data_IF_300985341902
#
_entry.id   IF_300985341902
#
_cell.length_a   1.000
_cell.length_b   1.000
_cell.length_c   1.000
_cell.angle_alpha   90.00
_cell.angle_beta   90.00
_cell.angle_gamma   90.00
#
_symmetry.space_group_name_H-M   'P 1'
#
loop_
_entity.id
_entity.type
_entity.pdbx_description
1 polymer ?
#
# COMPACT_ATOMS: atom_id res chain seq x y z
N UNK A 1 -24.58 9.72 -16.18
CA UNK A 1 -24.20 10.41 -18.21
C UNK A 1 -24.03 8.83 -18.19
N UNK A 2 -24.56 8.38 -19.08
CA UNK A 2 -24.11 7.38 -20.07
C UNK A 2 -22.19 7.44 -20.24
N UNK A 3 -21.80 6.35 -20.19
CA UNK A 3 -20.07 6.31 -20.89
C UNK A 3 -20.20 6.65 -22.12
N UNK A 4 -19.47 7.20 -22.59
CA UNK A 4 -19.38 7.74 -24.30
C UNK A 4 -18.81 6.61 -24.83
N UNK A 5 -18.96 6.36 -25.85
CA UNK A 5 -18.34 5.45 -27.45
C UNK A 5 -16.93 5.23 -26.80
N UNK A 6 -16.27 4.25 -26.71
CA UNK A 6 -14.61 3.93 -26.69
C UNK A 6 -14.41 3.13 -28.34
N UNK A 7 -13.29 2.91 -28.77
CA UNK A 7 -12.51 2.18 -29.37
C UNK A 7 -12.74 0.73 -29.00
N UNK A 8 -12.18 0.81 -27.95
CA UNK A 8 -11.75 -0.34 -27.13
C UNK A 8 -12.61 -0.38 -25.47
N UNK A 9 -13.13 -2.04 -25.12
CA UNK A 9 -13.56 -1.93 -23.97
C UNK A 9 -13.09 -1.45 -23.06
N UNK A 10 -14.17 -0.58 -22.21
CA UNK A 10 -13.05 -0.16 -20.80
C UNK A 10 -12.62 -1.14 -20.12
N UNK A 11 -11.64 -0.84 -19.61
CA UNK A 11 -10.72 -1.82 -18.09
C UNK A 11 -11.42 -2.16 -17.47
N UNK A 12 -11.40 -3.13 -16.73
CA UNK A 12 -12.46 -2.86 -15.31
C UNK A 12 -11.75 -2.18 -14.06
N UNK A 13 -12.81 -1.50 -13.89
CA UNK A 13 -11.92 0.27 -12.81
C UNK A 13 -11.59 -1.15 -11.59
N UNK A 14 -10.54 -0.51 -11.14
CA UNK A 14 -9.94 -1.25 -9.90
C UNK A 14 -10.90 -0.93 -8.54
N UNK A 15 -11.14 -1.40 -7.76
CA UNK A 15 -11.95 -1.38 -6.39
C UNK A 15 -11.56 -2.33 -5.77
N UNK A 16 -12.04 -1.97 -4.36
CA UNK A 16 -11.70 -2.47 -2.97
C UNK A 16 -13.44 -2.72 -2.43
N UNK A 17 -13.08 -4.23 -1.92
CA UNK A 17 -14.60 -4.59 -1.03
C UNK A 17 -14.23 -3.74 -0.09
N UNK A 18 -15.36 -3.78 0.33
CA UNK A 18 -15.99 -2.99 1.64
C UNK A 18 -16.25 -3.95 2.84
N UNK A 19 -16.23 -3.83 3.55
CA UNK A 19 -16.23 -5.65 5.12
C UNK A 19 -17.89 -5.28 5.54
N UNK A 20 -18.86 -6.31 4.92
CA UNK A 20 -19.68 -5.89 5.54
C UNK A 20 -20.28 -5.20 4.25
N UNK A 21 -20.71 -5.04 3.09
CA UNK A 21 -21.44 -4.50 2.06
C UNK A 21 -21.27 -4.65 1.02
N UNK A 22 -22.40 -4.57 0.03
CA UNK A 22 -22.62 -5.58 -1.19
C UNK A 22 -21.40 -3.73 -2.20
N UNK A 23 -21.61 -3.00 -1.90
CA UNK A 23 -20.86 -1.65 -2.61
C UNK A 23 -19.35 -2.05 -3.05
N UNK A 24 -18.57 -1.33 -3.65
CA UNK A 24 -17.12 -1.38 -3.62
C UNK A 24 -16.59 0.05 -3.54
N UNK A 25 -15.22 0.04 -2.89
CA UNK A 25 -14.53 1.21 -3.17
C UNK A 25 -13.90 1.67 -4.61
N UNK A 26 -14.20 2.54 -5.04
CA UNK A 26 -13.11 2.78 -6.10
C UNK A 26 -12.20 3.40 -6.34
N UNK A 27 -10.88 3.02 -6.59
CA UNK A 27 -9.77 3.28 -6.78
C UNK A 27 -9.41 4.31 -7.64
N UNK A 28 -8.87 5.18 -7.26
CA UNK A 28 -8.33 6.32 -8.24
C UNK A 28 -6.82 6.25 -8.44
N UNK A 29 -5.84 6.55 -7.03
CA UNK A 29 -4.21 6.69 -7.09
C UNK A 29 -3.78 5.60 -6.09
N UNK A 30 -3.14 5.37 -6.22
CA UNK A 30 -2.38 4.65 -4.72
C UNK A 30 -1.02 5.56 -4.38
N UNK A 31 -0.71 6.16 -3.51
CA UNK A 31 0.35 7.01 -2.65
C UNK A 31 0.54 5.92 -1.91
N UNK A 32 2.33 6.04 -1.78
CA UNK A 32 3.37 4.88 -0.84
C UNK A 32 4.28 5.80 0.18
N UNK A 33 4.31 5.89 1.12
CA UNK A 33 5.46 6.36 1.73
C UNK A 33 6.52 5.44 2.14
N UNK A 34 7.57 6.38 1.37
CA UNK A 34 9.14 5.56 1.95
C UNK A 34 9.18 5.96 3.44
N UNK A 35 9.98 5.32 4.28
CA UNK A 35 10.76 5.45 5.21
C UNK A 35 9.80 5.56 6.57
N UNK A 36 8.85 5.18 6.43
CA UNK A 36 7.82 5.84 7.24
C UNK A 36 7.81 4.75 8.95
N UNK A 37 8.60 4.02 9.28
CA UNK A 37 9.18 3.43 10.78
C UNK A 37 10.63 3.67 10.89
N UNK A 38 10.73 4.19 12.41
CA UNK A 38 11.91 4.70 12.57
C UNK A 38 13.23 3.27 12.49
N UNK A 39 13.07 1.89 12.78
CA UNK A 39 13.72 0.82 13.29
C UNK A 39 14.50 0.24 11.61
N UNK A 40 13.08 0.21 10.48
CA UNK A 40 13.16 0.47 9.24
C UNK A 40 14.04 1.14 8.59
N UNK A 41 13.81 2.14 8.98
CA UNK A 41 14.95 3.46 8.53
C UNK A 41 16.46 3.26 8.80
N UNK A 42 16.34 2.53 10.07
CA UNK A 42 17.89 2.27 10.52
C UNK A 42 18.15 0.79 9.61
N UNK A 43 17.72 -0.02 9.68
CA UNK A 43 17.69 -1.31 8.68
C UNK A 43 18.30 -1.16 7.21
N UNK A 44 17.76 0.20 7.03
CA UNK A 44 18.16 0.52 5.37
C UNK A 44 19.56 1.22 5.38
N UNK A 45 20.11 1.88 6.62
CA UNK A 45 20.70 2.87 6.59
C UNK A 45 20.92 4.21 6.47
N UNK A 46 19.69 4.77 6.70
CA UNK A 46 19.36 6.22 6.41
C UNK A 46 19.01 6.75 8.27
N UNK A 47 18.91 7.89 7.97
CA UNK A 47 18.90 8.71 9.01
C UNK A 47 16.94 9.20 8.76
N UNK A 48 16.62 8.66 9.95
CA UNK A 48 15.07 9.42 9.91
C UNK A 48 14.17 11.01 9.97
N UNK A 49 15.81 11.67 10.08
CA UNK A 49 15.50 13.41 9.93
C UNK A 49 15.06 13.63 8.25
N UNK A 50 13.95 13.48 8.20
CA UNK A 50 13.59 14.14 6.98
C UNK A 50 12.37 14.79 6.22
N UNK A 51 12.21 15.14 4.96
CA UNK A 51 10.65 14.99 4.56
C UNK A 51 10.24 13.83 4.21
N UNK A 52 8.84 13.41 4.28
CA UNK A 52 8.26 11.88 3.57
C UNK A 52 8.61 11.90 2.39
N UNK A 53 8.91 10.82 1.99
CA UNK A 53 9.35 10.27 0.50
C UNK A 53 7.63 9.87 0.04
N UNK A 54 7.34 10.38 -1.34
CA UNK A 54 6.34 9.64 -2.14
C UNK A 54 6.78 8.78 -3.00
N UNK A 55 6.08 7.97 -3.47
CA UNK A 55 5.86 7.18 -4.88
C UNK A 55 4.39 7.03 -4.85
N UNK A 56 4.04 6.27 -6.21
CA UNK A 56 2.71 6.33 -6.35
C UNK A 56 3.13 4.57 -6.87
N UNK A 57 1.63 3.99 -7.33
CA UNK A 57 1.11 2.76 -7.86
C UNK A 57 0.16 2.94 -8.64
N UNK A 58 0.34 2.47 -9.94
CA UNK A 58 -1.23 2.90 -10.95
C UNK A 58 -2.17 1.92 -10.06
N UNK A 59 -3.05 2.44 -9.83
CA UNK A 59 -4.48 1.96 -9.24
C UNK A 59 -4.70 0.31 -10.28
N UNK A 60 -4.50 -0.25 -11.24
CA UNK A 60 -4.38 -1.46 -12.07
C UNK A 60 -3.52 -2.35 -11.22
N UNK A 61 -2.44 -1.59 -10.49
CA UNK A 61 -1.92 -2.74 -9.90
C UNK A 61 -2.06 -3.63 -8.69
N UNK A 62 -3.62 -3.16 -8.11
CA UNK A 62 -4.42 -3.18 -7.06
C UNK A 62 -4.66 -5.18 -7.41
N UNK A 63 -4.55 -5.94 -5.80
CA UNK A 63 -4.60 -7.11 -6.18
C UNK A 63 -5.73 -7.23 -5.00
N UNK A 64 -6.49 -8.37 -4.43
CA UNK A 64 -7.71 -8.59 -3.75
C UNK A 64 -7.07 -9.44 -2.50
N UNK A 65 -8.16 -9.45 -1.14
CA UNK A 65 -7.50 -10.87 -0.17
C UNK A 65 -8.16 -12.23 -1.05
N UNK A 66 -6.81 -13.37 -1.04
CA UNK A 66 -7.05 -14.72 -1.32
C UNK A 66 -6.80 -14.86 -3.26
N UNK A 67 -6.21 -13.83 -3.71
CA UNK A 67 -5.39 -13.77 -5.32
C UNK A 67 -4.33 -14.29 -4.98
N UNK A 68 -4.14 -15.25 -6.01
CA UNK A 68 -3.07 -15.41 -6.59
C UNK A 68 -2.03 -14.27 -7.42
N UNK A 69 -0.46 -13.76 -6.93
CA UNK A 69 0.33 -12.94 -7.58
C UNK A 69 1.46 -13.45 -8.37
N UNK A 70 1.34 -13.69 -9.32
CA UNK A 70 2.74 -13.88 -9.85
C UNK A 70 4.09 -13.15 -9.68
N UNK A 71 5.05 -13.94 -9.51
CA UNK A 71 6.09 -13.83 -8.79
C UNK A 71 6.49 -12.49 -10.49
N UNK A 72 7.10 -11.72 -10.39
CA UNK A 72 7.19 -10.53 -11.31
C UNK A 72 8.36 -10.55 -12.09
N UNK A 73 8.44 -10.33 -13.87
CA UNK A 73 9.35 -10.09 -14.53
C UNK A 73 10.49 -9.26 -14.23
N UNK A 74 11.68 -9.84 -14.82
CA UNK A 74 12.72 -9.03 -14.70
C UNK A 74 13.15 -8.64 -12.96
N UNK A 75 12.79 -9.55 -12.13
CA UNK A 75 13.56 -9.48 -10.82
C UNK A 75 14.36 -10.85 -10.25
N UNK A 76 14.95 -11.05 -9.53
CA UNK A 76 15.81 -12.36 -8.98
C UNK A 76 15.33 -12.21 -7.31
N UNK A 77 14.82 -10.82 -7.29
CA UNK A 77 15.00 -10.28 -5.50
C UNK A 77 13.61 -9.75 -4.97
N UNK A 78 12.33 -10.55 -5.13
CA UNK A 78 10.99 -9.65 -4.96
C UNK A 78 10.74 -9.58 -3.61
N UNK A 79 10.63 -8.67 -3.10
CA UNK A 79 10.30 -8.07 -1.19
C UNK A 79 8.81 -8.25 -1.16
N UNK A 80 8.60 -8.21 0.30
CA UNK A 80 7.08 -7.73 0.77
C UNK A 80 7.11 -6.44 1.67
N UNK A 81 6.31 -5.57 2.19
CA UNK A 81 6.34 -4.90 2.78
C UNK A 81 5.05 -4.68 3.04
N UNK A 82 4.63 -4.73 4.54
CA UNK A 82 3.55 -5.06 4.95
C UNK A 82 3.36 -3.28 5.85
N UNK A 83 1.44 -2.98 5.18
CA UNK A 83 1.34 -1.45 5.73
C UNK A 83 0.02 -1.35 5.83
N UNK A 84 -0.15 -0.41 6.81
CA UNK A 84 -1.49 0.34 6.74
C UNK A 84 -1.59 0.91 5.62
N UNK A 85 -3.27 0.64 5.33
CA UNK A 85 -3.72 1.63 3.85
C UNK A 85 -5.04 2.27 4.05
N UNK A 86 -4.43 3.87 4.14
CA UNK A 86 -6.02 4.49 3.97
C UNK A 86 -6.79 4.88 2.97
N UNK A 87 -7.60 4.96 2.84
CA UNK A 87 -8.85 5.15 1.93
C UNK A 87 -9.24 6.35 1.88
N UNK A 88 -9.88 7.31 1.10
CA UNK A 88 -10.00 8.78 1.32
C UNK A 88 -11.47 8.79 0.55
N UNK A 89 -12.57 9.56 1.45
CA UNK A 89 -13.52 9.91 0.65
C UNK A 89 -14.19 10.97 0.35
N UNK A 90 -13.10 12.15 0.43
CA UNK A 90 -13.06 13.41 -0.27
C UNK A 90 -11.16 14.01 -0.40
N UNK A 91 -11.54 14.47 -1.01
CA UNK A 91 -9.89 15.63 -1.77
C UNK A 91 -9.91 16.83 -0.79
N UNK A 92 -8.75 17.35 -1.72
CA UNK A 92 -8.57 18.49 -0.95
C UNK A 92 -6.88 19.07 -1.31
N UNK A 93 -6.39 20.31 -1.22
CA UNK A 93 -5.03 20.18 -1.44
C UNK A 93 -4.93 21.54 0.12
N UNK A 94 -3.66 21.86 0.29
CA UNK A 94 -3.12 21.75 1.96
C UNK A 94 -4.14 21.77 2.87
N UNK A 95 -4.29 20.53 3.01
CA UNK A 95 -4.93 20.00 4.13
C UNK A 95 -4.71 20.37 5.32
N UNK A 96 -5.32 20.95 6.10
CA UNK A 96 -4.56 21.22 7.63
C UNK A 96 -4.84 19.78 8.26
N UNK A 97 -3.48 19.45 9.31
CA UNK A 97 -3.61 17.80 9.83
C UNK A 97 -4.48 18.09 11.26
N UNK A 98 -5.39 18.95 11.55
CA UNK A 98 -6.28 18.96 12.04
C UNK A 98 -7.56 18.04 11.69
N UNK A 99 -7.97 18.73 10.61
CA UNK A 99 -8.86 18.20 9.11
C UNK A 99 -8.69 16.99 8.50
N UNK A 100 -7.42 16.08 8.86
CA UNK A 100 -6.97 15.25 7.83
C UNK A 100 -7.76 14.03 7.57
N UNK A 101 -8.19 14.00 9.33
CA UNK A 101 -8.92 12.24 9.46
C UNK A 101 -10.73 12.55 8.99
N UNK A 102 -11.05 14.24 8.52
CA UNK A 102 -12.42 13.94 8.10
C UNK A 102 -12.65 13.89 6.97
N UNK A 103 -11.55 13.55 5.83
CA UNK A 103 -11.38 13.17 4.53
C UNK A 103 -10.96 11.49 4.42
N UNK A 104 -11.20 10.65 5.71
CA UNK A 104 -10.76 9.40 5.58
C UNK A 104 -12.14 8.36 5.76
N UNK A 105 -12.60 7.52 4.31
CA UNK A 105 -13.65 6.77 4.27
C UNK A 105 -13.29 5.30 5.38
N UNK A 106 -12.02 5.06 5.23
CA UNK A 106 -11.25 3.54 6.25
C UNK A 106 -10.17 3.36 5.90
N UNK A 107 -10.09 2.04 6.48
CA UNK A 107 -8.42 1.52 6.47
C UNK A 107 -8.68 0.00 6.10
N UNK A 108 -7.45 -0.18 5.57
CA UNK A 108 -7.08 -2.03 4.94
C UNK A 108 -5.90 -2.16 5.31
N UNK A 109 -5.69 -3.19 5.15
CA UNK A 109 -4.06 -3.81 5.30
C UNK A 109 -3.79 -4.31 3.45
N UNK A 110 -2.31 -3.42 3.79
CA UNK A 110 -1.68 -3.64 2.01
C UNK A 110 -0.50 -4.53 2.24
N UNK A 111 0.10 -4.70 1.24
CA UNK A 111 1.70 -5.15 0.98
C UNK A 111 2.11 -4.21 -0.11
N UNK A 112 3.30 -3.66 0.44
CA UNK A 112 3.69 -2.74 -0.90
C UNK A 112 4.79 -3.44 -1.29
N UNK A 113 4.90 -4.38 -2.82
CA UNK A 113 5.42 -5.67 -3.34
C UNK A 113 6.36 -4.50 -4.16
N UNK A 114 7.97 -5.17 -3.83
CA UNK A 114 9.05 -4.43 -5.02
C UNK A 114 10.22 -5.55 -5.08
N UNK A 115 10.40 -4.97 -6.56
CA UNK A 115 11.78 -5.67 -7.21
C UNK A 115 12.52 -4.75 -6.65
N UNK A 116 13.82 -5.70 -5.79
CA UNK A 116 14.26 -4.43 -4.55
C UNK A 116 15.78 -4.67 -5.41
N UNK A 117 15.84 -5.47 -6.10
CA UNK A 117 17.34 -5.45 -7.12
C UNK A 117 17.32 -4.17 -8.22
N UNK A 118 15.90 -3.94 -9.22
CA UNK A 118 15.84 -2.74 -9.69
C UNK A 118 15.94 -1.40 -8.66
N UNK A 119 15.00 -1.51 -7.24
CA UNK A 119 14.76 -0.73 -6.60
C UNK A 119 16.35 0.24 -6.04
N UNK A 120 17.61 -1.06 -5.95
CA UNK A 120 18.63 -0.41 -5.35
C UNK A 120 19.86 0.16 -6.71
N UNK A 121 19.46 -0.66 -7.67
CA UNK A 121 19.95 -0.05 -9.07
C UNK A 121 19.84 1.21 -9.33
N UNK A 122 18.28 1.96 -8.77
CA UNK A 122 17.39 3.03 -9.74
C UNK A 122 17.67 3.98 -8.12
N UNK A 123 18.05 3.52 -6.95
CA UNK A 123 18.91 4.38 -6.02
C UNK A 123 20.05 4.48 -6.57
N UNK A 124 20.78 4.01 -6.60
CA UNK A 124 22.32 3.98 -6.85
C UNK A 124 22.59 5.27 -7.75
N UNK A 125 21.90 4.87 -9.33
CA UNK A 125 21.63 6.19 -10.14
C UNK A 125 20.65 6.97 -10.28
N UNK A 126 20.34 7.51 -9.11
CA UNK A 126 18.86 8.58 -9.00
C UNK A 126 17.94 8.48 -9.99
N UNK A 127 17.87 7.48 -10.33
CA UNK A 127 16.55 7.23 -11.39
C UNK A 127 15.52 6.86 -10.58
N UNK A 128 14.02 7.09 -11.36
CA UNK A 128 12.73 6.97 -11.22
C UNK A 128 12.76 5.34 -11.05
N UNK A 129 11.56 5.27 -9.52
CA UNK A 129 11.51 4.01 -8.92
C UNK A 129 9.96 2.94 -9.44
N UNK A 130 9.71 3.27 -10.61
CA UNK A 130 8.20 3.01 -11.27
C UNK A 130 8.71 1.56 -11.56
N UNK A 131 9.82 1.46 -12.19
CA UNK A 131 9.99 0.04 -12.82
C UNK A 131 10.51 -0.91 -11.50
N UNK A 132 10.71 -0.60 -10.06
CA UNK A 132 10.84 -1.56 -8.69
C UNK A 132 9.40 -1.50 -7.94
N UNK A 133 8.98 -0.23 -8.00
CA UNK A 133 7.35 -0.66 -7.54
C UNK A 133 6.11 -0.17 -8.25
N UNK A 134 5.82 0.26 -9.06
CA UNK A 134 4.79 0.76 -9.90
C UNK A 134 4.34 -0.52 -10.98
N UNK A 135 4.88 -1.87 -10.60
CA UNK A 135 4.63 -3.01 -11.65
C UNK A 135 3.04 -3.50 -11.22
N UNK A 136 3.05 -4.73 -12.25
CA UNK A 136 1.97 -5.37 -12.03
C UNK A 136 1.67 -5.76 -11.35
N UNK A 137 0.38 -6.13 -10.16
CA UNK A 137 0.04 -6.41 -9.50
C UNK A 137 0.64 -6.28 -7.59
N UNK A 138 1.37 -5.19 -7.81
CA UNK A 138 2.34 -4.77 -6.85
C UNK A 138 1.77 -4.16 -5.86
N UNK A 139 -0.02 -4.20 -5.43
CA UNK A 139 -0.66 -3.58 -4.45
C UNK A 139 -1.53 -4.65 -3.77
N UNK A 140 -1.56 -5.61 -2.82
CA UNK A 140 -2.08 -6.63 -2.72
C UNK A 140 -2.78 -5.74 -1.47
N UNK A 141 -3.74 -5.50 -1.34
CA UNK A 141 -4.73 -5.05 -0.41
C UNK A 141 -6.29 -5.48 0.19
N UNK A 142 -6.15 -6.01 1.32
CA UNK A 142 -7.51 -6.19 2.08
C UNK A 142 -8.87 -5.50 1.49
N UNK A 143 -10.31 -6.06 2.08
CA UNK A 143 -11.24 -5.57 2.19
C UNK A 143 -11.18 -4.30 3.29
N UNK A 144 -11.86 -2.91 3.20
CA UNK A 144 -11.96 -1.83 3.65
C UNK A 144 -12.32 -2.10 4.61
N UNK A 145 -12.13 -1.80 6.26
CA UNK A 145 -13.20 -1.31 7.20
C UNK A 145 -13.49 0.24 7.52
N UNK A 146 -14.52 0.42 7.34
CA UNK A 146 -15.28 1.85 7.28
C UNK A 146 -15.05 2.98 8.51
N UNK A 147 -14.26 3.71 8.57
CA UNK A 147 -13.63 4.38 9.67
C UNK A 147 -14.55 5.03 10.75
N UNK A 148 -15.87 5.14 10.70
CA UNK A 148 -16.94 4.99 10.95
C UNK A 148 -17.47 4.07 12.01
N UNK A 149 -17.31 2.94 11.24
CA UNK A 149 -17.53 1.38 12.45
C UNK A 149 -15.79 1.12 13.96
N UNK A 150 -14.63 1.82 13.07
CA UNK A 150 -13.47 0.92 13.54
C UNK A 150 -12.76 1.86 14.70
N UNK A 151 -13.14 3.73 14.26
CA UNK A 151 -12.53 4.69 14.55
C UNK A 151 -11.44 4.83 13.48
N UNK A 152 -10.33 5.72 13.98
CA UNK A 152 -9.18 6.45 13.43
C UNK A 152 -8.18 5.45 14.35
N UNK A 153 -7.80 4.15 14.05
CA UNK A 153 -6.82 3.67 15.26
C UNK A 153 -5.30 4.35 14.52
N UNK A 154 -4.62 4.58 15.97
CA UNK A 154 -3.08 4.99 16.23
C UNK A 154 -2.06 4.00 16.85
N UNK A 155 -2.64 2.86 17.31
CA UNK A 155 -1.73 2.01 18.16
C UNK A 155 -2.51 0.85 17.30
N UNK A 156 -1.78 -0.71 17.77
CA UNK A 156 -2.14 -1.71 16.64
C UNK A 156 -1.16 -2.66 16.19
N UNK A 157 -0.89 -3.63 16.50
CA UNK A 157 -0.37 -4.52 16.01
C UNK A 157 -0.23 -4.42 14.73
N UNK A 158 1.27 -4.48 14.20
CA UNK A 158 1.01 -4.65 12.60
C UNK A 158 1.79 -5.89 12.07
N UNK A 159 1.67 -7.08 11.54
CA UNK A 159 2.66 -7.53 11.30
C UNK A 159 2.39 -8.74 9.75
N UNK A 160 3.20 -9.56 9.02
CA UNK A 160 3.38 -10.41 7.84
C UNK A 160 4.26 -11.61 8.41
N UNK A 161 3.71 -12.44 8.34
CA UNK A 161 4.31 -13.62 8.26
C UNK A 161 4.53 -14.62 6.64
N UNK A 162 5.43 -15.55 6.57
CA UNK A 162 5.52 -16.03 5.03
C UNK A 162 5.47 -17.57 5.55
N UNK A 163 4.76 -18.16 5.01
CA UNK A 163 4.85 -19.89 5.55
C UNK A 163 4.88 -20.16 7.02
N UNK A 164 3.58 -19.34 7.54
CA UNK A 164 3.61 -19.63 8.91
C UNK A 164 4.88 -18.95 10.04
N UNK A 165 5.88 -18.42 9.11
CA UNK A 165 6.78 -18.00 9.74
C UNK A 165 6.73 -16.21 9.51
N UNK A 166 6.78 -15.50 11.16
CA UNK A 166 6.38 -14.11 11.40
C UNK A 166 7.93 -13.58 10.46
N UNK A 167 7.91 -12.42 9.46
CA UNK A 167 8.33 -11.68 8.81
C UNK A 167 9.01 -10.43 9.38
N UNK A 168 7.30 -10.16 9.84
CA UNK A 168 7.65 -8.42 9.98
C UNK A 168 6.43 -8.46 11.08
N UNK A 169 6.86 -7.68 12.15
CA UNK A 169 5.89 -7.48 13.35
C UNK A 169 6.42 -5.67 14.06
N UNK A 170 5.49 -4.61 13.99
CA UNK A 170 5.45 -3.78 14.58
C UNK A 170 4.36 -3.12 15.35
N UNK A 171 4.23 -2.25 15.24
CA UNK A 171 3.29 -1.30 15.56
C UNK A 171 2.69 -0.28 14.87
N UNK A 172 1.37 0.49 15.07
CA UNK A 172 0.88 2.04 14.48
C UNK A 172 1.34 3.14 14.74
N UNK A 173 2.17 2.72 16.38
CA UNK A 173 2.57 4.10 16.96
C UNK A 173 3.48 4.49 17.02
N UNK A 174 4.38 3.23 15.79
CA UNK A 174 6.00 3.81 15.24
C UNK A 174 6.01 4.29 13.95
N UNK A 175 5.09 4.64 13.66
CA UNK A 175 5.23 5.85 12.69
C UNK A 175 5.95 6.50 13.09
N UNK A 176 6.49 7.35 12.15
CA UNK A 176 7.69 8.91 12.20
C UNK A 176 6.14 9.79 11.82
N UNK A 177 5.75 9.83 10.99
CA UNK A 177 4.69 10.39 9.95
C UNK A 177 3.00 10.25 10.53
N UNK A 178 2.69 9.98 11.53
CA UNK A 178 0.79 9.56 11.82
C UNK A 178 0.18 10.01 10.37
N UNK A 179 -1.22 9.15 10.29
CA UNK A 179 -2.30 9.10 8.95
C UNK A 179 -2.43 10.53 9.09
N UNK A 180 -2.46 11.52 9.71
CA UNK A 180 -3.11 12.63 9.36
C UNK A 180 -1.73 13.91 9.19
N UNK A 181 -0.97 13.90 9.38
CA UNK A 181 0.49 14.62 8.55
C UNK A 181 0.73 13.96 7.25
N UNK A 182 0.50 12.78 7.29
CA UNK A 182 0.85 12.02 5.71
C UNK A 182 0.23 12.96 4.96
N UNK A 183 -1.18 13.00 5.12
CA UNK A 183 -2.07 13.60 4.36
C UNK A 183 -2.36 14.88 4.08
N UNK A 184 -1.79 15.73 5.46
CA UNK A 184 -1.86 17.11 4.73
C UNK A 184 -0.38 17.30 4.31
N UNK A 185 0.81 16.34 4.26
CA UNK A 185 2.00 16.45 3.58
C UNK A 185 1.87 16.19 1.91
N UNK A 186 0.87 14.79 1.59
CA UNK A 186 1.00 14.58 0.39
C UNK A 186 -0.26 16.11 -0.22
N UNK A 187 -0.92 16.31 0.64
CA UNK A 187 -1.74 17.42 0.27
C UNK A 187 -1.32 19.08 -0.28
N UNK A 188 -0.14 19.13 -0.11
CA UNK A 188 0.57 20.44 -0.40
C UNK A 188 1.17 20.07 -1.43
N UNK A 189 1.75 18.61 -2.60
CA UNK A 189 2.39 18.14 -3.50
C UNK A 189 1.28 17.96 -4.37
N UNK A 190 -0.01 17.16 -4.13
CA UNK A 190 -1.41 16.59 -4.85
C UNK A 190 -2.34 17.13 -4.72
N UNK A 191 -3.25 17.70 -5.17
CA UNK A 191 -4.55 17.46 -4.84
C UNK A 191 -5.13 16.31 -4.48
N UNK A 192 -5.20 15.30 -3.77
CA UNK A 192 -6.02 14.98 -3.30
C UNK A 192 -7.46 14.28 -3.68
N UNK A 193 -7.81 13.45 -4.07
CA UNK A 193 -8.92 13.10 -4.48
C UNK A 193 -9.86 12.09 -4.04
N UNK A 194 -11.30 12.00 -3.49
CA UNK A 194 -11.78 10.37 -3.42
C UNK A 194 -11.61 9.32 -3.82
N UNK A 195 -11.30 8.18 -3.21
CA UNK A 195 -10.80 7.18 -4.17
C UNK A 195 -9.28 6.73 -3.99
N UNK A 196 -8.60 7.97 -3.47
CA UNK A 196 -7.32 7.51 -3.43
C UNK A 196 -7.01 6.69 -2.20
N UNK A 197 -5.89 5.90 -2.62
CA UNK A 197 -5.06 5.08 -1.41
C UNK A 197 -4.39 5.50 -0.84
N UNK A 198 -3.74 5.07 0.28
CA UNK A 198 -2.42 6.00 0.97
C UNK A 198 -1.64 4.61 1.67
N UNK A 199 -0.64 4.10 1.56
CA UNK A 199 0.02 3.01 1.97
C UNK A 199 1.20 3.94 2.98
N UNK A 200 1.11 3.21 3.88
CA UNK A 200 1.75 4.64 5.17
C UNK A 200 3.19 4.10 5.41
N UNK A 201 3.92 3.21 5.14
CA UNK A 201 4.98 2.86 5.07
C UNK A 201 5.38 1.29 6.15
N UNK A 202 5.92 0.81 5.95
CA UNK A 202 6.48 -0.64 6.57
C UNK A 202 7.18 -0.53 7.60
N UNK A 203 7.06 -1.54 8.60
CA UNK A 203 7.78 -1.95 9.97
C UNK A 203 9.09 -2.82 9.68
N UNK A 204 10.19 -2.85 10.28
CA UNK A 204 11.42 -3.45 9.66
C UNK A 204 11.15 -5.30 9.63
N UNK A 205 11.81 -5.80 8.94
CA UNK A 205 12.30 -7.27 8.68
C UNK A 205 11.41 -7.50 7.04
N UNK A 206 11.69 -6.43 6.64
CA UNK A 206 11.44 -6.65 4.85
C UNK A 206 12.15 -7.55 4.33
N UNK A 207 11.58 -8.72 3.51
CA UNK A 207 12.47 -9.65 2.93
C UNK A 207 12.19 -9.98 1.73
N UNK A 208 12.74 -11.62 1.05
CA UNK A 208 11.99 -11.86 -0.08
C UNK A 208 11.11 -13.02 -0.23
N UNK A 209 10.72 -13.24 -0.99
CA UNK A 209 9.35 -14.29 -1.38
C UNK A 209 10.00 -14.52 -2.43
N UNK A 210 9.36 -16.10 -2.62
CA UNK A 210 9.59 -17.26 -3.54
C UNK A 210 8.49 -17.54 -4.42
N UNK A 211 7.92 -18.33 -5.46
CA UNK A 211 7.34 -19.16 -6.10
C UNK A 211 6.83 -20.51 -5.09
N UNK A 212 5.83 -20.25 -4.63
CA UNK A 212 4.95 -20.92 -3.36
C UNK A 212 4.85 -20.50 -2.32
N UNK A 213 5.61 -19.18 -1.75
CA UNK A 213 4.95 -18.56 -1.00
C UNK A 213 4.11 -17.84 -0.59
N UNK A 214 3.41 -18.89 0.58
CA UNK A 214 1.95 -18.18 1.18
C UNK A 214 2.25 -17.53 2.41
N UNK A 215 1.30 -15.90 1.73
CA UNK A 215 1.58 -14.21 2.60
C UNK A 215 0.49 -14.23 3.23
N UNK A 216 0.57 -13.83 4.78
CA UNK A 216 -0.28 -13.65 5.25
C UNK A 216 -0.27 -12.36 6.42
N UNK A 217 -0.50 -11.34 6.47
CA UNK A 217 -0.26 -9.74 6.57
C UNK A 217 -1.68 -9.09 7.34
N UNK A 218 -1.69 -8.84 8.30
CA UNK A 218 -3.04 -8.31 9.66
C UNK A 218 -2.02 -7.04 9.97
N UNK A 219 -2.96 -5.82 10.01
CA UNK A 219 -3.52 -4.88 10.78
C UNK A 219 -4.48 -5.18 12.41
N UNK A 220 -4.10 -5.37 13.37
CA UNK A 220 -5.02 -5.30 14.35
C UNK A 220 -6.16 -4.68 14.61
N UNK A 221 -7.95 -5.45 14.29
CA UNK A 221 -8.94 -4.19 14.71
C UNK A 221 -9.14 -3.65 12.90
N UNK A 222 -8.40 -4.45 12.16
CA UNK A 222 -8.69 -4.14 10.55
C UNK A 222 -9.34 -4.95 10.30
N UNK A 223 -8.12 -5.85 9.25
CA UNK A 223 -8.40 -6.88 8.49
C UNK A 223 -7.25 -7.90 8.54
N UNK A 224 -6.99 -8.51 7.78
CA UNK A 224 -5.86 -9.72 6.85
C UNK A 224 -6.16 -9.94 5.74
N UNK A 225 -4.81 -9.79 5.26
CA UNK A 225 -5.08 -9.80 4.11
C UNK A 225 -4.24 -11.43 3.71
N UNK A 226 -4.36 -12.16 2.95
CA UNK A 226 -4.02 -13.38 2.26
C UNK A 226 -3.55 -13.43 0.68
N UNK A 227 -2.57 -14.05 0.53
CA UNK A 227 -2.15 -13.94 -1.13
C UNK A 227 -1.07 -15.05 -1.16
N UNK A 228 -1.41 -15.82 -2.47
CA UNK A 228 0.51 -16.97 -2.55
C UNK A 228 1.04 -15.98 -3.94
N UNK A 229 2.15 -16.61 -3.90
CA UNK A 229 2.92 -16.01 -4.93
C UNK A 229 3.19 -17.01 -5.69
N UNK A 230 2.92 -17.23 -7.09
CA UNK A 230 2.46 -17.84 -8.19
C UNK A 230 3.64 -17.79 -9.23
N UNK A 231 3.73 -19.06 -10.47
CA UNK A 231 4.81 -18.78 -11.34
C UNK A 231 3.40 -18.22 -12.65
N UNK A 232 4.59 -17.41 -13.11
CA UNK A 232 3.80 -16.58 -13.92
C UNK A 232 3.30 -17.61 -15.37
N UNK A 233 1.59 -17.67 -15.11
CA UNK A 233 1.39 -18.36 -16.57
C UNK A 233 1.73 -18.28 -17.43
N UNK A 234 2.04 -18.95 -18.73
CA UNK A 234 2.54 -18.99 -20.10
C UNK A 234 1.21 -18.55 -20.86
N UNK A 235 1.65 -17.04 -21.10
CA UNK A 235 0.52 -16.44 -21.90
C UNK A 235 -0.07 -17.30 -23.55
#
# INVERSE_FOLDING_TARGET
>A
MDTPPTIFPLWELPMLPIAGRAERFPVHRIFCIGRNYAEHVREMGNDPAGKPIFFTKPSSSLRHNGDQIPYPLATENFHHEVELVVALDKGGTNIPIEQAQDHIYGYAVGVDLTRRDLQEVAKTKGQPWDASKAFDDSAPCSELHEARQIGHPSRGAIWLSVNGEMRQQGNLNQLIWNVPEIISALSQSFHLQAGDLIFTGTPSGVGPLEIGDQVEAAVEGISVLRFEIVEVADA
#
